data_IF_781416135570
#
_entry.id   IF_781416135570
#
_cell.length_a   1.000
_cell.length_b   1.000
_cell.length_c   1.000
_cell.angle_alpha   90.00
_cell.angle_beta   90.00
_cell.angle_gamma   90.00
#
_symmetry.space_group_name_H-M   'P 1'
#
loop_
_entity.id
_entity.type
_entity.pdbx_description
1 polymer ?
#
# COMPACT_ATOMS: atom_id res chain seq x y z
N UNK A 1 26.33 -33.97 -7.98
CA UNK A 1 25.51 -33.14 -6.95
C UNK A 1 26.01 -32.44 -5.73
N UNK A 2 26.65 -31.13 -6.12
CA UNK A 2 27.36 -30.72 -4.65
C UNK A 2 25.98 -29.60 -4.18
N UNK A 3 25.54 -30.21 -2.60
CA UNK A 3 25.02 -29.60 -1.67
C UNK A 3 25.72 -28.64 -0.88
N UNK A 4 25.47 -27.10 -1.27
CA UNK A 4 26.71 -25.85 -0.43
C UNK A 4 24.56 -25.44 0.67
N UNK A 5 25.44 -25.90 2.00
CA UNK A 5 24.38 -25.62 2.59
C UNK A 5 25.08 -24.14 3.69
N UNK A 6 23.99 -23.21 3.85
CA UNK A 6 25.05 -21.94 4.66
C UNK A 6 23.22 -21.77 5.52
N UNK A 7 23.45 -21.37 6.67
CA UNK A 7 22.11 -21.58 7.77
C UNK A 7 21.78 -19.95 8.17
N UNK A 8 20.50 -19.71 8.72
CA UNK A 8 20.12 -18.69 9.62
C UNK A 8 18.84 -17.29 8.51
N UNK A 9 18.21 -16.74 8.96
CA UNK A 9 18.16 -16.31 10.40
C UNK A 9 16.87 -16.56 12.00
N UNK A 10 17.70 -17.30 12.42
CA UNK A 10 17.09 -17.22 14.29
C UNK A 10 17.17 -15.47 14.81
N UNK A 11 16.00 -15.17 15.27
CA UNK A 11 15.96 -13.81 15.64
C UNK A 11 16.48 -13.51 16.96
N UNK A 12 17.42 -12.25 16.76
CA UNK A 12 18.21 -11.86 17.78
C UNK A 12 17.08 -11.02 19.02
N UNK A 13 18.19 -10.30 19.94
CA UNK A 13 16.76 -9.99 21.02
C UNK A 13 16.36 -8.31 20.52
N UNK A 14 16.75 -7.77 19.54
CA UNK A 14 15.76 -6.50 19.18
C UNK A 14 14.89 -7.09 17.89
N UNK A 15 13.79 -8.28 17.86
CA UNK A 15 12.61 -7.55 18.23
C UNK A 15 12.07 -8.35 16.59
N UNK A 16 12.52 -8.67 15.80
CA UNK A 16 12.04 -9.30 14.62
C UNK A 16 11.88 -10.63 14.50
N UNK A 17 10.86 -11.15 13.95
CA UNK A 17 10.15 -12.50 14.19
C UNK A 17 10.57 -14.12 13.56
N UNK A 18 10.11 -14.80 15.30
CA UNK A 18 10.36 -16.57 15.13
C UNK A 18 9.74 -17.50 14.08
N UNK A 19 10.76 -18.23 13.54
CA UNK A 19 10.45 -19.27 12.81
C UNK A 19 9.50 -19.91 12.92
N UNK A 20 8.56 -20.91 12.65
CA UNK A 20 7.82 -21.71 12.72
C UNK A 20 8.55 -23.21 12.84
N UNK A 21 9.50 -23.78 13.50
CA UNK A 21 10.26 -24.64 13.62
C UNK A 21 9.36 -26.39 13.27
N UNK A 22 9.18 -26.45 11.83
CA UNK A 22 8.44 -27.91 11.22
C UNK A 22 9.74 -29.28 11.33
N UNK A 23 9.48 -29.89 12.33
CA UNK A 23 10.22 -31.48 11.90
C UNK A 23 9.73 -32.26 10.66
N UNK A 24 10.41 -32.88 9.69
CA UNK A 24 10.34 -33.52 8.23
C UNK A 24 11.43 -34.65 9.10
N UNK A 25 10.62 -36.07 8.67
CA UNK A 25 11.33 -37.25 8.44
C UNK A 25 12.31 -37.40 7.26
N UNK A 26 13.34 -37.69 7.19
CA UNK A 26 14.17 -37.44 6.02
C UNK A 26 14.01 -38.92 5.34
N UNK A 27 14.20 -39.83 4.28
CA UNK A 27 14.51 -40.89 4.31
C UNK A 27 15.73 -41.03 4.98
N UNK A 28 16.01 -42.41 5.52
CA UNK A 28 17.26 -43.00 6.11
C UNK A 28 17.12 -42.40 7.81
N UNK A 29 15.71 -41.65 8.11
CA UNK A 29 16.04 -41.56 9.98
C UNK A 29 16.77 -40.39 10.28
N UNK A 30 17.34 -39.44 9.15
CA UNK A 30 17.38 -38.33 9.55
C UNK A 30 16.98 -37.05 9.07
N UNK A 31 16.37 -36.68 10.23
CA UNK A 31 15.31 -35.46 10.77
C UNK A 31 16.08 -33.71 10.39
N UNK A 32 15.25 -33.47 9.82
CA UNK A 32 15.34 -31.61 8.76
C UNK A 32 14.43 -30.88 9.33
N UNK A 33 15.16 -29.46 9.87
CA UNK A 33 14.34 -28.49 9.95
C UNK A 33 13.68 -27.50 8.68
N UNK A 34 12.52 -27.29 8.39
CA UNK A 34 12.45 -26.75 7.70
C UNK A 34 12.16 -25.23 7.96
N UNK A 35 12.56 -24.30 7.95
CA UNK A 35 12.09 -22.63 8.63
C UNK A 35 10.80 -22.20 7.36
N UNK A 36 9.81 -22.08 8.01
CA UNK A 36 8.90 -21.51 7.24
C UNK A 36 9.07 -19.31 7.92
N UNK A 37 8.84 -18.95 7.39
CA UNK A 37 8.77 -17.25 7.67
C UNK A 37 7.60 -17.21 7.37
N UNK A 38 6.00 -17.36 8.06
CA UNK A 38 5.13 -16.92 8.29
C UNK A 38 4.81 -15.20 8.24
N UNK A 39 5.41 -14.36 7.31
CA UNK A 39 4.92 -12.99 6.90
C UNK A 39 3.13 -13.43 6.21
N UNK A 40 2.93 -12.75 7.13
CA UNK A 40 1.34 -12.80 6.03
C UNK A 40 1.72 -11.40 4.76
N UNK A 41 2.08 -11.75 3.82
CA UNK A 41 1.88 -10.89 2.80
C UNK A 41 0.22 -10.15 2.46
N UNK A 42 0.68 -8.83 2.55
CA UNK A 42 -0.68 -8.09 1.83
C UNK A 42 -1.39 -8.64 0.71
N UNK A 43 -1.95 -9.27 1.05
CA UNK A 43 -2.66 -9.81 -0.15
C UNK A 43 -3.85 -9.21 -1.17
N UNK A 44 -4.39 -7.80 -0.30
CA UNK A 44 -5.37 -7.10 -0.80
C UNK A 44 -4.46 -5.43 -0.64
N UNK A 45 -4.16 -4.76 -1.80
CA UNK A 45 -3.44 -3.69 -1.66
C UNK A 45 -4.24 -2.36 -2.31
N UNK A 46 -4.75 -0.96 -1.65
CA UNK A 46 -5.61 -0.05 -2.29
C UNK A 46 -4.60 0.98 -2.29
N UNK A 47 -4.77 1.80 -3.52
CA UNK A 47 -3.85 2.78 -4.21
C UNK A 47 -4.87 4.01 -4.11
N UNK A 48 -4.09 5.28 -3.41
CA UNK A 48 -5.56 6.22 -3.63
C UNK A 48 -4.54 7.26 -4.07
N UNK A 49 -5.24 8.36 -5.16
CA UNK A 49 -4.44 9.30 -5.57
C UNK A 49 -4.96 10.18 -5.06
N UNK A 50 -4.84 11.50 -4.18
CA UNK A 50 -5.05 12.45 -4.27
C UNK A 50 -5.65 13.60 -5.73
N UNK A 51 -5.83 14.99 -5.24
CA UNK A 51 -6.31 16.03 -6.06
C UNK A 51 -5.47 16.19 -7.02
N UNK A 52 -5.41 16.66 -8.06
CA UNK A 52 -5.06 16.88 -9.55
C UNK A 52 -4.04 15.99 -10.21
N UNK A 53 -3.84 14.70 -9.31
CA UNK A 53 -2.80 13.34 -10.06
C UNK A 53 -3.61 13.22 -11.28
N UNK A 54 -4.72 13.06 -11.67
CA UNK A 54 -5.28 13.38 -12.70
C UNK A 54 -4.81 14.02 -13.86
N UNK A 55 -3.91 14.67 -13.30
CA UNK A 55 -3.64 16.29 -14.60
C UNK A 55 -1.72 15.14 -14.74
N UNK A 56 -1.13 14.51 -14.22
CA UNK A 56 0.02 14.15 -14.21
C UNK A 56 0.23 13.68 -15.65
N UNK A 57 1.61 14.09 -16.45
CA UNK A 57 1.72 13.96 -17.86
C UNK A 57 1.17 14.71 -18.92
N UNK A 58 0.00 15.63 -18.63
CA UNK A 58 -0.42 16.33 -19.49
C UNK A 58 0.33 17.90 -19.44
N UNK A 59 0.74 18.73 -17.99
CA UNK A 59 1.19 19.67 -17.60
C UNK A 59 2.35 19.47 -18.23
N UNK A 60 2.94 20.09 -19.20
CA UNK A 60 4.17 20.63 -19.65
C UNK A 60 5.01 19.64 -19.73
N UNK A 61 4.43 18.53 -20.73
CA UNK A 61 5.47 17.14 -20.21
C UNK A 61 6.77 17.24 -20.54
N UNK A 62 7.55 18.28 -21.35
CA UNK A 62 8.56 18.43 -21.41
C UNK A 62 9.58 18.93 -20.38
N UNK A 63 8.95 19.23 -19.63
CA UNK A 63 9.34 19.35 -17.98
C UNK A 63 9.29 18.29 -16.84
N UNK A 64 8.19 18.01 -16.84
CA UNK A 64 7.72 16.85 -15.56
C UNK A 64 7.66 15.12 -16.38
N UNK A 65 8.12 15.20 -17.89
CA UNK A 65 7.78 13.82 -18.10
C UNK A 65 6.45 13.53 -18.90
N UNK A 66 6.37 12.59 -19.78
CA UNK A 66 4.91 12.04 -20.16
C UNK A 66 4.28 11.02 -19.66
N UNK A 67 4.50 10.68 -18.55
CA UNK A 67 3.90 9.59 -18.06
C UNK A 67 2.53 9.91 -17.68
N UNK A 68 1.27 9.23 -17.50
CA UNK A 68 -0.11 9.35 -16.99
C UNK A 68 -0.06 8.80 -15.77
N UNK A 69 -1.12 9.36 -14.93
CA UNK A 69 -1.74 8.16 -13.76
C UNK A 69 -2.50 6.97 -14.39
N UNK A 70 -2.52 7.21 -15.64
CA UNK A 70 -3.34 5.56 -16.26
C UNK A 70 -1.87 4.98 -16.21
N UNK A 71 -0.39 5.72 -16.77
CA UNK A 71 0.65 4.36 -17.26
C UNK A 71 1.02 3.62 -15.41
N UNK A 72 0.68 5.11 -14.61
CA UNK A 72 1.15 4.97 -13.29
C UNK A 72 0.07 3.63 -12.58
N UNK A 73 -0.94 3.60 -12.85
CA UNK A 73 -1.82 2.39 -12.37
C UNK A 73 -1.66 1.43 -12.86
N UNK A 74 -1.39 1.19 -14.61
CA UNK A 74 -0.92 -0.14 -14.88
C UNK A 74 0.21 -0.20 -14.57
N UNK A 75 1.69 -0.06 -14.62
CA UNK A 75 2.71 -0.38 -13.71
C UNK A 75 2.38 -0.66 -12.69
N UNK A 76 1.44 -0.35 -11.56
CA UNK A 76 1.61 -0.55 -10.18
C UNK A 76 0.44 -2.00 -10.49
N UNK A 77 -0.39 -2.17 -11.49
CA UNK A 77 -1.11 -3.33 -11.48
C UNK A 77 -0.49 -4.39 -12.22
N UNK A 78 1.01 -4.53 -13.17
CA UNK A 78 1.66 -5.02 -13.61
C UNK A 78 2.65 -5.68 -12.61
N UNK A 79 3.41 -5.28 -11.55
CA UNK A 79 3.82 -5.15 -10.49
C UNK A 79 3.15 -5.98 -9.20
N UNK A 80 1.77 -5.28 -8.85
CA UNK A 80 1.16 -6.14 -7.93
C UNK A 80 1.06 -7.95 -8.46
N UNK A 81 0.41 -7.71 -9.92
CA UNK A 81 0.65 -9.03 -10.09
C UNK A 81 1.35 -10.08 -9.93
N UNK A 82 2.39 -9.57 -10.53
CA UNK A 82 3.75 -10.17 -10.55
C UNK A 82 4.11 -10.92 -9.07
N UNK A 83 3.98 -10.11 -8.23
CA UNK A 83 3.90 -10.22 -6.24
C UNK A 83 3.08 -11.09 -5.89
N UNK A 84 1.68 -11.28 -6.46
CA UNK A 84 0.59 -12.34 -6.03
C UNK A 84 -0.41 -11.66 -5.39
N UNK A 85 0.10 -10.02 -5.32
CA UNK A 85 -1.41 -8.83 -4.99
C UNK A 85 -2.21 -8.86 -5.55
N UNK A 86 -3.43 -9.01 -5.16
CA UNK A 86 -4.81 -7.62 -5.85
C UNK A 86 -4.82 -6.16 -5.33
N UNK A 87 -4.06 -5.29 -6.76
CA UNK A 87 -4.39 -4.56 -6.32
C UNK A 87 -5.72 -3.38 -6.47
N UNK A 88 -6.40 -2.48 -5.94
CA UNK A 88 -6.90 -1.87 -6.05
C UNK A 88 -6.59 0.03 -6.56
N UNK A 89 -6.93 0.18 -7.23
CA UNK A 89 -7.02 2.29 -7.65
C UNK A 89 -8.06 3.05 -7.19
N UNK A 90 -7.75 4.12 -6.45
CA UNK A 90 -8.64 4.93 -6.86
C UNK A 90 -7.98 6.65 -7.11
N UNK A 91 -9.06 7.65 -7.36
CA UNK A 91 -8.47 8.73 -7.95
C UNK A 91 -9.37 9.53 -7.18
N UNK A 92 -9.21 10.62 -6.69
CA UNK A 92 -10.36 11.53 -6.35
C UNK A 92 -9.75 13.00 -5.77
N UNK A 93 -10.59 13.93 -7.11
CA UNK A 93 -10.46 15.66 -6.09
C UNK A 93 -11.15 16.25 -5.42
N UNK A 94 -12.18 15.13 -4.64
CA UNK A 94 -12.87 15.32 -3.32
C UNK A 94 -12.56 14.55 -2.16
N UNK A 95 -12.00 15.58 -1.13
CA UNK A 95 -11.74 14.83 0.27
C UNK A 95 -12.99 13.92 0.58
N UNK A 96 -13.73 14.29 1.04
CA UNK A 96 -14.97 13.28 1.39
C UNK A 96 -15.07 12.33 0.30
N UNK A 97 -14.80 11.72 -0.95
CA UNK A 97 -14.70 10.67 -1.72
C UNK A 97 -13.45 9.77 -1.67
N UNK A 98 -12.15 10.56 -1.39
CA UNK A 98 -11.57 9.57 -0.56
C UNK A 98 -11.10 9.04 1.01
N UNK A 99 -11.94 10.18 1.59
CA UNK A 99 -12.50 9.40 2.99
C UNK A 99 -13.39 8.22 2.75
N UNK A 100 -14.47 8.40 2.16
CA UNK A 100 -15.26 7.59 1.86
C UNK A 100 -14.19 6.25 1.25
N UNK A 101 -13.43 5.98 0.54
CA UNK A 101 -12.98 4.73 -0.23
C UNK A 101 -11.84 4.50 1.23
N UNK A 102 -11.28 4.97 1.85
CA UNK A 102 -10.53 4.60 2.99
C UNK A 102 -11.77 3.33 3.98
N UNK A 103 -12.52 4.27 4.43
CA UNK A 103 -13.66 3.61 5.25
C UNK A 103 -14.50 1.89 4.27
N UNK A 104 -14.72 2.22 3.23
CA UNK A 104 -14.94 1.21 2.41
C UNK A 104 -13.83 -0.04 2.27
N UNK A 105 -12.33 0.29 2.39
CA UNK A 105 -11.62 -0.29 2.27
C UNK A 105 -11.33 -1.20 3.41
N UNK A 106 -12.05 -0.97 5.12
CA UNK A 106 -12.47 -1.43 5.98
C UNK A 106 -13.87 -2.30 6.18
N UNK A 107 -14.63 -2.23 4.91
CA UNK A 107 -15.70 -3.11 5.01
C UNK A 107 -16.84 -2.06 5.34
N UNK A 108 -16.80 -0.75 5.95
CA UNK A 108 -17.47 0.09 6.48
C UNK A 108 -18.75 0.74 5.21
N UNK A 109 -19.69 0.30 4.65
CA UNK A 109 -20.54 0.84 3.69
C UNK A 109 -21.49 1.97 4.13
N UNK A 110 -21.18 3.23 3.60
CA UNK A 110 -21.89 4.29 3.93
C UNK A 110 -23.34 4.70 3.26
N UNK A 111 -24.47 3.81 3.91
CA UNK A 111 -25.83 4.05 3.68
C UNK A 111 -26.69 5.15 3.51
N UNK A 112 -25.27 5.86 3.67
CA UNK A 112 -26.26 7.48 3.83
C UNK A 112 -26.21 8.63 2.74
N UNK A 113 -25.60 8.30 1.59
CA UNK A 113 -25.86 9.60 0.62
C UNK A 113 -26.35 9.20 -0.28
N UNK A 114 -27.57 8.93 -1.28
CA UNK A 114 -28.07 8.48 -2.34
C UNK A 114 -27.24 9.69 -3.67
N UNK A 115 -25.90 9.56 -4.03
CA UNK A 115 -25.35 10.04 -4.85
C UNK A 115 -24.23 8.87 -6.28
N UNK A 116 -24.92 8.88 -7.17
CA UNK A 116 -24.51 8.25 -8.17
C UNK A 116 -23.00 8.28 -8.89
N UNK A 117 -22.89 7.43 -9.66
CA UNK A 117 -21.99 6.65 -10.19
C UNK A 117 -20.39 6.15 -9.66
N UNK A 118 -20.47 5.49 -9.17
CA UNK A 118 -19.53 4.27 -9.15
C UNK A 118 -19.97 2.84 -9.43
N UNK A 119 -19.28 2.33 -10.28
CA UNK A 119 -20.23 0.97 -11.35
C UNK A 119 -20.69 -0.10 -10.24
N UNK A 120 -22.19 0.14 -10.04
CA UNK A 120 -22.74 -0.82 -9.47
C UNK A 120 -22.02 -2.22 -9.52
N UNK A 121 -20.94 -2.99 -8.89
CA UNK A 121 -20.57 -4.10 -9.17
C UNK A 121 -21.45 -4.76 -8.12
N UNK A 122 -22.52 -6.01 -9.12
CA UNK A 122 -23.30 -6.81 -8.54
C UNK A 122 -22.76 -7.36 -7.17
N UNK A 123 -23.61 -7.45 -5.77
CA UNK A 123 -23.13 -8.19 -4.66
C UNK A 123 -23.54 -9.81 -5.70
N UNK A 124 -22.43 -10.11 -5.56
CA UNK A 124 -22.33 -11.77 -5.94
C UNK A 124 -21.86 -11.91 -4.48
N UNK A 125 -22.36 -13.21 -3.60
CA UNK A 125 -22.73 -13.90 -2.53
C UNK A 125 -21.15 -13.68 -1.78
N UNK A 126 -19.79 -13.32 -2.41
CA UNK A 126 -18.50 -13.49 -2.11
C UNK A 126 -18.21 -12.48 -1.34
N UNK A 127 -18.24 -11.96 -0.08
CA UNK A 127 -17.21 -10.64 0.83
C UNK A 127 -16.25 -10.80 0.23
N UNK A 128 -15.80 -9.53 -0.61
CA UNK A 128 -14.49 -9.08 -0.85
C UNK A 128 -13.78 -9.25 0.23
N UNK A 129 -12.53 -9.92 0.21
CA UNK A 129 -11.33 -9.75 1.25
C UNK A 129 -11.17 -8.24 1.88
N UNK A 130 -10.86 -7.87 2.85
CA UNK A 130 -10.26 -6.83 3.71
C UNK A 130 -8.99 -6.27 2.69
N UNK A 131 -9.21 -4.87 2.94
CA UNK A 131 -7.93 -4.47 2.45
C UNK A 131 -6.97 -4.56 3.16
N UNK A 132 -5.37 -5.25 3.60
CA UNK A 132 -4.57 -5.12 4.19
C UNK A 132 -3.44 -4.17 4.35
N UNK A 133 -3.48 -3.42 3.36
CA UNK A 133 -2.44 -1.95 3.26
C UNK A 133 -2.67 -0.87 2.22
N UNK A 134 -2.70 0.24 2.36
CA UNK A 134 -2.80 1.40 1.38
C UNK A 134 -1.78 2.22 1.40
N UNK A 135 -1.86 2.24 -0.13
CA UNK A 135 -0.69 3.37 -0.50
C UNK A 135 -1.24 4.72 -1.29
N UNK A 136 -1.11 5.23 0.04
CA UNK A 136 -2.12 6.95 -0.81
C UNK A 136 -0.76 7.80 -1.25
N UNK A 137 -1.48 8.33 -2.37
CA UNK A 137 -0.31 9.96 -3.06
C UNK A 137 -1.59 11.57 -2.72
N UNK A 138 -1.53 11.44 -1.36
CA UNK A 138 -2.73 12.49 -0.59
C UNK A 138 -2.42 13.87 -1.54
N UNK A 139 -1.73 14.20 -2.80
CA UNK A 139 -1.67 15.21 -3.40
C UNK A 139 -1.51 16.38 -2.45
N UNK A 140 -2.44 17.90 -2.69
CA UNK A 140 -2.35 18.89 -1.64
C UNK A 140 -2.92 18.59 -0.66
N UNK A 141 -3.92 17.32 -0.41
CA UNK A 141 -4.26 17.16 0.80
C UNK A 141 -3.37 16.29 2.22
N UNK A 142 -2.38 16.16 1.51
CA UNK A 142 -1.54 16.31 2.89
C UNK A 142 -0.93 17.27 3.98
N UNK A 143 -1.25 18.44 2.83
CA UNK A 143 -0.55 19.76 3.63
C UNK A 143 -1.93 20.03 4.46
N UNK A 144 -3.09 19.91 3.98
CA UNK A 144 -4.35 20.36 4.76
C UNK A 144 -5.40 19.39 5.57
N UNK A 145 -5.59 18.22 5.09
CA UNK A 145 -6.18 16.98 5.31
C UNK A 145 -6.35 16.31 6.99
N UNK A 146 -7.56 17.26 7.96
CA UNK A 146 -7.40 16.35 8.95
C UNK A 146 -8.59 15.30 8.69
N UNK A 147 -9.30 15.30 7.66
CA UNK A 147 -10.21 14.18 7.44
C UNK A 147 -9.73 12.72 7.14
N UNK A 148 -9.03 13.00 6.47
CA UNK A 148 -7.95 12.20 5.48
C UNK A 148 -7.25 11.16 6.57
N UNK A 149 -7.02 12.40 7.44
CA UNK A 149 -5.78 11.37 8.63
C UNK A 149 -6.64 10.50 9.73
N UNK A 150 -7.73 11.36 10.07
CA UNK A 150 -8.51 10.71 10.85
C UNK A 150 -9.50 9.09 10.59
N UNK A 151 -9.43 9.47 9.41
CA UNK A 151 -9.89 8.36 8.18
C UNK A 151 -9.52 7.35 8.13
N UNK A 152 -7.60 7.41 8.03
CA UNK A 152 -6.77 6.23 7.99
C UNK A 152 -6.72 5.64 9.22
N UNK A 153 -7.00 6.50 10.43
CA UNK A 153 -6.51 6.17 11.90
C UNK A 153 -7.43 5.52 12.33
N UNK A 154 -8.30 5.72 11.98
CA UNK A 154 -9.89 5.20 12.29
C UNK A 154 -10.14 3.63 11.67
N UNK A 155 -9.85 3.43 10.23
CA UNK A 155 -9.71 2.30 9.58
C UNK A 155 -8.90 1.05 10.12
N UNK A 156 -7.79 1.78 11.05
CA UNK A 156 -6.07 0.91 11.15
C UNK A 156 -5.50 0.25 10.58
N UNK A 157 -5.89 0.52 8.98
CA UNK A 157 -5.13 0.11 7.88
C UNK A 157 -3.91 0.59 8.08
N UNK A 158 -2.54 -0.11 8.05
CA UNK A 158 -1.32 0.76 7.58
C UNK A 158 -1.01 1.08 6.33
N UNK A 159 -0.54 2.38 6.61
CA UNK A 159 -0.34 3.02 5.10
C UNK A 159 1.34 3.49 4.66
N UNK A 160 1.32 3.76 3.47
CA UNK A 160 2.43 4.45 3.03
C UNK A 160 2.26 5.48 2.27
N UNK A 161 2.71 6.73 2.24
CA UNK A 161 2.95 8.15 1.87
C UNK A 161 3.80 7.84 0.64
N UNK A 162 2.92 8.79 -0.47
CA UNK A 162 3.91 8.87 -1.66
C UNK A 162 3.47 9.99 -2.24
N UNK A 163 4.77 10.99 -2.74
CA UNK A 163 5.13 12.28 -3.24
C UNK A 163 5.68 11.97 -4.58
N UNK A 164 5.53 12.12 -6.04
CA UNK A 164 5.90 12.50 -7.14
C UNK A 164 7.27 13.20 -6.72
N UNK A 165 7.24 14.69 -6.33
CA UNK A 165 8.07 15.69 -6.28
C UNK A 165 8.62 15.50 -5.10
N UNK A 166 10.30 16.03 -4.82
CA UNK A 166 10.58 16.01 -3.25
C UNK A 166 9.17 18.18 -2.76
N UNK A 167 8.31 17.26 -1.86
CA UNK A 167 7.91 18.72 -1.48
C UNK A 167 8.65 19.10 -0.08
N UNK A 168 9.57 18.43 0.26
CA UNK A 168 10.74 19.35 1.19
C UNK A 168 11.27 20.72 0.46
N UNK A 169 11.81 19.99 -0.90
CA UNK A 169 12.28 21.13 -1.68
C UNK A 169 11.02 22.12 -1.78
N UNK A 170 10.22 22.55 -2.00
CA UNK A 170 9.27 23.32 -2.26
C UNK A 170 8.72 24.41 -1.47
N UNK A 171 7.86 24.81 -1.74
CA UNK A 171 7.29 26.49 -0.77
C UNK A 171 7.34 25.71 0.93
N UNK A 172 7.00 26.81 1.92
CA UNK A 172 7.28 26.03 3.38
C UNK A 172 5.91 25.76 3.68
N UNK A 173 4.35 25.97 3.27
CA UNK A 173 3.44 25.39 3.40
C UNK A 173 3.35 23.81 2.83
N UNK A 174 4.26 23.28 2.07
CA UNK A 174 4.46 21.79 1.75
C UNK A 174 5.44 20.91 2.49
N UNK A 175 5.96 21.36 3.61
CA UNK A 175 7.11 20.61 4.39
C UNK A 175 6.23 19.85 5.39
N UNK A 176 5.09 20.40 5.96
CA UNK A 176 4.37 20.10 6.56
C UNK A 176 3.64 18.97 6.14
N UNK A 177 3.12 17.68 6.43
CA UNK A 177 2.26 16.88 6.31
C UNK A 177 0.95 16.59 7.84
N UNK A 178 0.22 16.12 7.31
CA UNK A 178 -1.10 15.81 8.02
C UNK A 178 -0.83 14.47 8.47
N UNK A 179 -0.25 13.36 7.26
CA UNK A 179 -0.21 11.94 7.46
C UNK A 179 0.79 11.70 7.50
N UNK A 180 2.18 12.15 7.40
CA UNK A 180 3.39 12.10 7.53
C UNK A 180 3.91 11.30 8.86
N UNK A 181 3.56 11.44 9.92
CA UNK A 181 3.71 11.04 11.34
C UNK A 181 2.73 9.82 11.41
N UNK A 182 1.89 9.41 10.99
CA UNK A 182 1.42 8.33 11.22
C UNK A 182 1.22 6.98 10.11
N UNK A 183 2.20 7.55 8.81
CA UNK A 183 2.38 6.46 7.52
C UNK A 183 3.59 5.71 8.53
N UNK A 184 3.76 4.32 8.25
CA UNK A 184 4.68 3.55 8.07
C UNK A 184 5.98 3.93 7.55
N UNK A 185 5.82 4.50 6.36
CA UNK A 185 7.07 5.17 5.55
C UNK A 185 6.46 6.20 4.28
N UNK A 186 7.15 7.01 4.31
CA UNK A 186 6.88 8.15 3.34
C UNK A 186 8.07 8.41 1.89
N UNK A 187 7.74 8.39 1.08
CA UNK A 187 8.49 8.28 -0.11
C UNK A 187 8.35 9.50 -0.94
N UNK A 188 9.55 10.07 -0.99
CA UNK A 188 8.90 11.70 -1.87
C UNK A 188 10.14 12.13 -2.48
N UNK A 189 10.04 12.36 -3.96
CA UNK A 189 11.24 13.08 -4.57
C UNK A 189 11.79 11.96 -5.89
N UNK A 190 10.95 10.62 -5.69
CA UNK A 190 11.35 9.56 -6.66
C UNK A 190 10.22 9.67 -8.28
N UNK A 191 9.72 10.42 -8.29
CA UNK A 191 8.95 10.46 -9.31
C UNK A 191 7.86 9.66 -9.19
N UNK A 192 7.39 9.26 -10.41
CA UNK A 192 6.53 8.30 -10.48
C UNK A 192 6.91 6.39 -10.29
N UNK A 193 8.24 6.48 -9.85
CA UNK A 193 9.30 5.55 -9.65
C UNK A 193 8.82 4.90 -7.84
N UNK A 194 8.78 6.45 -6.98
CA UNK A 194 8.00 6.31 -5.53
C UNK A 194 6.79 4.79 -5.79
N UNK A 195 5.79 5.24 -6.46
CA UNK A 195 4.66 3.69 -6.59
C UNK A 195 5.49 2.32 -6.65
N UNK A 196 6.25 2.45 -7.46
CA UNK A 196 6.85 1.21 -7.48
C UNK A 196 7.65 0.82 -5.99
N UNK A 197 8.21 1.54 -5.52
CA UNK A 197 9.03 1.40 -4.53
C UNK A 197 7.83 1.24 -3.09
N UNK A 198 6.79 1.93 -2.84
CA UNK A 198 5.96 2.28 -2.23
C UNK A 198 5.39 0.73 -2.25
N UNK A 199 4.95 -0.01 -3.39
CA UNK A 199 4.53 -1.34 -3.67
C UNK A 199 5.14 -2.36 -3.13
N UNK A 200 6.00 -2.28 -3.35
CA UNK A 200 7.62 -3.26 -3.48
C UNK A 200 7.65 -3.45 -1.83
N UNK A 201 7.55 -2.20 -1.35
CA UNK A 201 7.53 -1.85 0.33
C UNK A 201 6.57 -2.66 1.25
N UNK A 202 5.55 -2.29 0.80
CA UNK A 202 4.20 -2.89 1.48
C UNK A 202 4.03 -4.18 1.19
N UNK A 203 4.25 -4.78 0.00
CA UNK A 203 4.12 -6.09 0.20
C UNK A 203 5.30 -7.05 0.35
N UNK A 204 6.47 -6.26 0.71
CA UNK A 204 7.73 -7.56 1.30
C UNK A 204 7.77 -6.93 3.33
N UNK A 205 7.58 -5.98 3.24
CA UNK A 205 7.97 -4.97 4.50
C UNK A 205 7.20 -4.48 5.55
N UNK A 206 5.83 -4.32 5.12
CA UNK A 206 4.61 -4.08 6.07
C UNK A 206 4.26 -4.91 6.86
N UNK A 207 4.34 -4.88 8.17
CA UNK A 207 4.28 -5.90 9.22
C UNK A 207 2.36 -5.46 9.14
N UNK A 208 1.92 -6.55 8.55
CA UNK A 208 0.41 -6.48 8.66
C UNK A 208 -0.21 -6.37 10.51
N UNK A 209 -1.68 -6.24 10.47
CA UNK A 209 -1.94 -6.51 11.97
C UNK A 209 -2.26 -7.87 11.90
N UNK A 210 -2.27 -8.76 12.47
CA UNK A 210 -2.59 -10.26 13.20
C UNK A 210 -3.76 -10.44 12.53
N UNK A 211 -4.09 -11.36 11.69
CA UNK A 211 -6.27 -11.59 12.20
C UNK A 211 -6.03 -12.57 13.44
N UNK A 212 -6.27 -11.74 14.54
CA UNK A 212 -7.18 -12.09 15.63
C UNK A 212 -8.04 -12.76 15.45
#
# INVERSE_FOLDING_TARGET
MAYIRINRKVMNGNGDPLTRKIMKEGKEGIGYYEYVTAYTMPRRILLINGPNLNLLGTREPHIYGSTTLSDVTASAQSQAQSLGITLETFQSNHEGAVVDRIQEAAGFSSSADGGSQGQSGKQDGNRKEKVSAIIINPGAYTHTSVAIRDALLGVEIPFVEVHVSNVHAREPFRKHSYLSDKAVAVVAGLGVYGYQVALEFAARHMKLKDEE
#
